data_IF_623580274213
#
_entry.id   IF_623580274213
#
_cell.length_a   1.000
_cell.length_b   1.000
_cell.length_c   1.000
_cell.angle_alpha   90.00
_cell.angle_beta   90.00
_cell.angle_gamma   90.00
#
_symmetry.space_group_name_H-M   'P 1'
#
loop_
_entity.id
_entity.type
_entity.pdbx_description
1 polymer ?
#
# COMPACT_ATOMS: atom_id res chain seq x y z
N UNK A 1 -13.20 37.07 -6.34
CA UNK A 1 -13.08 36.40 -4.93
C UNK A 1 -12.51 35.02 -4.93
N UNK A 2 -11.34 34.75 -4.80
CA UNK A 2 -10.67 33.52 -4.44
C UNK A 2 -10.97 32.52 -3.57
N UNK A 3 -11.67 31.62 -3.41
CA UNK A 3 -11.91 30.70 -2.84
C UNK A 3 -10.55 29.92 -2.00
N UNK A 4 -9.93 29.96 -1.19
CA UNK A 4 -8.77 29.38 -1.39
C UNK A 4 -9.25 27.71 -0.38
N UNK A 5 -9.45 26.92 -1.10
CA UNK A 5 -9.56 25.86 -1.34
C UNK A 5 -8.96 25.00 0.24
N UNK A 6 -10.53 25.16 1.20
CA UNK A 6 -10.30 24.97 1.96
C UNK A 6 -10.17 22.93 2.33
N UNK A 7 -8.76 22.80 2.76
CA UNK A 7 -9.09 21.26 2.84
C UNK A 7 -9.76 20.73 3.82
N UNK A 8 -10.81 19.83 3.40
CA UNK A 8 -11.63 19.36 4.03
C UNK A 8 -11.06 18.38 5.25
N UNK A 9 -10.93 18.00 6.24
CA UNK A 9 -10.18 16.82 7.44
C UNK A 9 -10.84 15.94 7.12
N UNK A 10 -9.76 14.97 6.11
CA UNK A 10 -10.63 13.66 5.38
C UNK A 10 -10.76 12.82 7.05
N UNK A 11 -11.89 12.28 6.84
CA UNK A 11 -12.51 11.66 7.89
C UNK A 11 -12.56 9.99 7.79
N UNK A 12 -11.36 9.68 8.26
CA UNK A 12 -10.77 7.93 8.07
C UNK A 12 -11.17 7.03 9.30
N UNK A 13 -11.94 6.23 8.90
CA UNK A 13 -11.82 5.77 10.30
C UNK A 13 -11.38 4.32 10.81
N UNK A 14 -10.61 5.11 11.55
CA UNK A 14 -8.97 3.94 11.72
C UNK A 14 -9.44 3.36 13.56
N UNK A 15 -9.21 1.98 13.10
CA UNK A 15 -9.30 1.30 14.31
C UNK A 15 -8.00 1.39 15.10
N UNK A 16 -8.04 1.71 16.74
CA UNK A 16 -6.91 1.50 17.52
C UNK A 16 -5.58 0.91 16.74
N UNK A 17 -4.89 1.08 16.34
CA UNK A 17 -3.32 0.63 15.76
C UNK A 17 -3.14 0.05 14.56
N UNK A 18 -4.15 1.12 13.79
CA UNK A 18 -4.21 1.31 12.17
C UNK A 18 -3.55 2.65 12.12
N UNK A 19 -2.51 2.77 11.04
CA UNK A 19 -3.01 4.25 10.47
C UNK A 19 -2.63 4.40 8.86
N UNK A 20 -3.26 5.07 8.44
CA UNK A 20 -3.41 5.31 6.72
C UNK A 20 -1.79 6.15 6.19
N UNK A 21 -1.26 5.44 5.43
CA UNK A 21 -0.05 5.97 4.80
C UNK A 21 0.01 6.66 3.20
N UNK A 22 0.76 7.21 2.63
CA UNK A 22 0.43 7.54 1.19
C UNK A 22 2.08 6.82 0.65
N UNK A 23 1.59 6.53 -0.40
CA UNK A 23 2.95 5.90 -1.09
C UNK A 23 4.03 6.45 -1.00
N UNK A 24 4.73 7.70 -0.83
CA UNK A 24 5.96 8.48 -0.70
C UNK A 24 6.42 8.14 0.78
N UNK A 25 5.64 7.88 1.55
CA UNK A 25 5.86 7.30 3.21
C UNK A 25 5.98 6.40 3.32
N UNK A 26 5.57 5.31 2.88
CA UNK A 26 5.61 3.85 3.23
C UNK A 26 6.79 3.15 3.53
N UNK A 27 7.40 3.63 2.42
CA UNK A 27 9.40 2.82 2.51
C UNK A 27 9.92 3.17 4.20
N UNK A 28 9.78 4.53 4.85
CA UNK A 28 10.06 5.06 5.83
C UNK A 28 9.43 4.25 7.04
N UNK A 29 8.12 4.41 6.34
CA UNK A 29 7.81 3.34 7.73
C UNK A 29 7.82 2.01 7.62
N UNK A 30 7.70 1.46 6.63
CA UNK A 30 8.77 -0.30 6.86
C UNK A 30 10.23 -0.12 7.35
N UNK A 31 11.04 0.55 7.18
CA UNK A 31 12.24 0.71 7.77
C UNK A 31 12.05 0.97 9.02
N UNK A 32 11.42 1.80 9.33
CA UNK A 32 11.19 2.26 10.72
C UNK A 32 10.56 0.56 11.64
N UNK A 33 9.62 0.34 10.78
CA UNK A 33 9.31 -0.93 11.33
C UNK A 33 10.51 -2.43 11.72
N UNK A 34 11.56 -2.12 10.69
CA UNK A 34 12.36 -3.19 10.52
C UNK A 34 13.10 -2.66 12.14
N UNK A 35 13.99 -1.70 12.16
CA UNK A 35 14.62 -0.89 13.46
C UNK A 35 14.52 -1.51 14.26
N UNK A 36 12.40 -1.52 14.32
CA UNK A 36 12.04 -1.57 15.95
C UNK A 36 11.71 -2.89 16.59
N UNK A 37 11.94 -3.80 14.91
CA UNK A 37 11.94 -5.23 15.45
C UNK A 37 10.16 -5.42 15.45
N UNK A 38 9.22 -4.48 14.79
CA UNK A 38 7.77 -4.68 14.59
C UNK A 38 7.39 -5.21 13.79
N UNK A 39 6.19 -6.24 13.56
CA UNK A 39 6.13 -6.56 12.54
C UNK A 39 4.82 -5.73 12.15
N UNK A 40 4.63 -5.54 10.62
CA UNK A 40 3.38 -4.75 10.34
C UNK A 40 2.89 -5.04 9.17
N UNK A 41 1.56 -5.11 8.98
CA UNK A 41 0.60 -5.65 8.30
C UNK A 41 -0.13 -4.60 7.21
N UNK A 42 0.27 -4.48 5.64
CA UNK A 42 0.58 -3.06 5.12
C UNK A 42 -0.96 -3.83 4.04
N UNK A 43 -1.71 -3.27 3.99
CA UNK A 43 -2.91 -3.32 3.07
C UNK A 43 -3.40 -2.21 2.12
N UNK A 44 -4.44 -2.35 0.51
CA UNK A 44 -4.23 -1.35 -0.41
C UNK A 44 -5.17 -0.88 0.32
N UNK A 45 -5.99 0.65 0.49
CA UNK A 45 -6.95 0.94 0.67
C UNK A 45 -7.40 2.48 -0.39
N UNK A 46 -8.63 2.57 -0.52
CA UNK A 46 -9.14 3.45 -1.32
C UNK A 46 -10.08 4.49 -0.58
N UNK A 47 -9.26 5.71 -0.94
CA UNK A 47 -9.94 6.63 0.26
C UNK A 47 -10.41 7.79 -0.58
N UNK A 48 -11.37 8.20 -0.16
CA UNK A 48 -12.20 9.60 -0.68
C UNK A 48 -11.57 10.55 -0.77
N UNK A 49 -10.96 11.34 -2.01
CA UNK A 49 -10.35 12.86 -2.14
C UNK A 49 -11.55 13.64 -1.61
N UNK A 50 -12.65 13.44 -2.60
CA UNK A 50 -14.23 14.75 -2.57
C UNK A 50 -15.49 14.04 -2.86
N UNK A 51 -16.40 14.84 -2.48
CA UNK A 51 -17.84 14.32 -2.65
C UNK A 51 -18.22 14.00 -4.08
N UNK A 52 -17.23 14.03 -5.14
CA UNK A 52 -17.69 13.72 -6.56
C UNK A 52 -17.37 12.92 -6.59
N UNK A 53 -16.46 11.69 -6.00
CA UNK A 53 -16.22 10.12 -6.33
C UNK A 53 -14.82 9.65 -6.85
N UNK A 54 -14.02 11.06 -6.59
CA UNK A 54 -12.67 10.70 -6.90
C UNK A 54 -11.75 10.02 -5.74
N UNK A 55 -11.18 8.43 -5.92
CA UNK A 55 -10.59 8.17 -4.84
C UNK A 55 -8.62 8.25 -5.02
N UNK A 56 -8.24 7.89 -3.93
CA UNK A 56 -6.70 7.86 -4.07
C UNK A 56 -6.70 6.63 -3.79
N UNK A 57 -5.52 5.98 -4.20
CA UNK A 57 -5.10 5.10 -3.76
C UNK A 57 -3.87 5.05 -2.49
N UNK A 58 -3.97 4.63 -1.14
CA UNK A 58 -3.02 5.15 -0.19
C UNK A 58 -3.24 3.50 0.92
N UNK A 59 -2.15 3.50 1.79
CA UNK A 59 -2.06 2.16 2.50
C UNK A 59 -2.49 2.18 4.21
N UNK A 60 -3.03 1.25 4.45
CA UNK A 60 -3.06 0.78 5.70
C UNK A 60 -2.39 0.23 6.33
N UNK A 61 -1.45 0.94 7.47
CA UNK A 61 -0.78 -0.12 8.18
C UNK A 61 -1.08 -0.71 9.63
N UNK A 62 -1.30 -1.62 9.48
CA UNK A 62 -1.77 -2.50 11.02
C UNK A 62 -0.27 -2.95 11.59
N UNK A 63 -0.14 -2.11 13.05
CA UNK A 63 0.87 -3.11 13.69
C UNK A 63 0.72 -4.43 14.20
N UNK A 64 1.17 -5.30 13.93
CA UNK A 64 1.27 -6.83 14.23
C UNK A 64 2.47 -6.72 15.09
N UNK A 65 2.13 -8.23 16.44
CA UNK A 65 3.28 -8.44 17.51
C UNK A 65 4.09 -9.53 16.99
N UNK A 66 3.58 -9.52 16.09
CA UNK A 66 4.47 -11.28 14.85
C UNK A 66 4.65 -10.11 13.38
N UNK A 67 6.72 -10.04 13.76
CA UNK A 67 7.09 -9.88 12.50
C UNK A 67 6.89 -10.83 11.67
N UNK A 68 6.77 -10.53 10.56
CA UNK A 68 6.37 -11.52 9.48
C UNK A 68 7.59 -12.00 8.84
N UNK A 69 7.83 -13.40 9.02
CA UNK A 69 8.73 -14.14 9.03
C UNK A 69 8.90 -14.32 7.34
N UNK A 70 9.93 -13.73 6.30
CA UNK A 70 10.49 -13.76 5.01
C UNK A 70 11.25 -15.19 4.99
N UNK A 71 11.13 -15.91 4.29
CA UNK A 71 11.74 -17.05 3.63
C UNK A 71 12.98 -16.59 2.93
N UNK A 72 14.31 -16.56 3.17
CA UNK A 72 15.35 -16.15 2.60
C UNK A 72 15.00 -16.68 1.14
N UNK A 73 15.08 -15.64 0.04
CA UNK A 73 14.57 -16.00 -1.20
C UNK A 73 16.32 -16.39 -2.16
N UNK A 74 16.11 -17.85 -2.53
CA UNK A 74 17.43 -18.16 -2.74
C UNK A 74 17.73 -17.52 -4.20
N UNK A 75 17.33 -16.51 -4.87
CA UNK A 75 18.23 -15.44 -5.92
C UNK A 75 17.44 -16.58 -6.84
N UNK A 76 16.70 -17.61 -6.95
CA UNK A 76 16.65 -18.10 -8.65
C UNK A 76 15.14 -17.85 -8.67
N UNK A 77 14.51 -17.46 -9.83
CA UNK A 77 13.14 -17.92 -10.60
C UNK A 77 13.42 -18.78 -11.65
N UNK A 78 13.70 -20.06 -10.81
CA UNK A 78 13.57 -21.56 -12.10
C UNK A 78 11.95 -20.98 -12.49
N UNK A 79 12.14 -20.52 -14.16
CA UNK A 79 11.15 -20.15 -14.85
C UNK A 79 10.07 -21.38 -14.82
N UNK A 80 8.60 -20.85 -14.65
CA UNK A 80 7.85 -21.99 -14.92
C UNK A 80 8.21 -23.15 -16.25
N UNK A 81 8.40 -24.40 -16.48
CA UNK A 81 8.43 -24.93 -17.38
C UNK A 81 6.67 -25.22 -18.18
N UNK A 82 7.68 -24.25 -19.49
CA UNK A 82 6.81 -24.36 -20.58
C UNK A 82 5.21 -24.68 -20.61
N UNK A 83 4.11 -23.73 -19.96
CA UNK A 83 2.86 -23.15 -20.45
C UNK A 83 2.69 -22.12 -21.32
N UNK A 84 2.87 -22.14 -22.33
CA UNK A 84 2.54 -21.33 -23.52
C UNK A 84 1.23 -20.43 -23.54
N UNK A 85 0.73 -19.98 -23.00
CA UNK A 85 -0.03 -19.06 -22.73
C UNK A 85 0.21 -17.67 -22.82
N UNK A 86 0.51 -17.74 -24.02
CA UNK A 86 0.90 -16.38 -24.36
C UNK A 86 -0.14 -15.34 -24.01
N UNK A 87 0.37 -14.19 -22.81
CA UNK A 87 -0.04 -13.55 -22.58
C UNK A 87 0.21 -11.74 -23.44
N UNK A 88 -0.60 -12.00 -24.32
CA UNK A 88 -0.83 -10.77 -25.45
C UNK A 88 -1.26 -9.67 -24.62
N UNK A 89 -0.34 -8.81 -24.40
CA UNK A 89 -0.31 -7.40 -24.22
C UNK A 89 -0.57 -6.89 -25.22
N UNK A 90 -2.26 -6.71 -25.61
CA UNK A 90 -2.97 -5.80 -26.86
C UNK A 90 -2.78 -4.29 -26.25
N UNK A 91 -1.82 -3.63 -26.94
CA UNK A 91 -1.08 -2.64 -26.99
C UNK A 91 -2.21 -1.98 -27.80
N UNK A 92 -3.27 -1.30 -27.43
CA UNK A 92 -4.39 -0.38 -28.64
C UNK A 92 -3.40 0.39 -28.92
N UNK A 93 -3.80 0.18 -30.52
CA UNK A 93 -3.74 1.00 -31.33
C UNK A 93 -4.52 2.63 -31.44
#
# INVERSE_FOLDING_TARGET
>A
MSAGAATIPRMVTVYANQTVVRAEDLPEVIRAAEVLGIGIKIENVMVPIDEDGNYSLEWIVTRDEEVPAYEEWEGRYEGAEEDEDELVLSAAE
#
